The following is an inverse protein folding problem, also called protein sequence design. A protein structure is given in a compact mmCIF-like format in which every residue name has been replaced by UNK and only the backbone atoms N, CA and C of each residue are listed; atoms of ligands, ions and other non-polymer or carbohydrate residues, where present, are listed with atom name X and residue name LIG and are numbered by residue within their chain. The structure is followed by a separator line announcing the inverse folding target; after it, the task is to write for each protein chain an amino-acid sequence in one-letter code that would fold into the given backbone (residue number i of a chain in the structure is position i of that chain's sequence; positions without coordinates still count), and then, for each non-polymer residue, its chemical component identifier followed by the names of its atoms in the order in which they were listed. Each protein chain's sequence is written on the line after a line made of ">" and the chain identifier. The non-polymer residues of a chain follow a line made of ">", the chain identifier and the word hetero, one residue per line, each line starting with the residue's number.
data_IF_325890446313
#
_entry.id   IF_325890446313
#
_cell.length_a   1.000
_cell.length_b   1.000
_cell.length_c   1.000
_cell.angle_alpha   90.00
_cell.angle_beta   90.00
_cell.angle_gamma   90.00
#
_symmetry.space_group_name_H-M   'P 1'
#
loop_
_entity.id
_entity.type
_entity.pdbx_description
1 polymer ?
#
# COMPACT_ATOMS: atom_id res chain seq x y z
N UNK A 1 -8.90 26.05 -2.02
CA UNK A 1 -8.43 25.12 -1.64
C UNK A 1 -7.28 24.20 -2.70
N UNK A 2 -6.23 25.44 -2.95
CA UNK A 2 -5.70 25.46 -4.10
C UNK A 2 -3.86 25.16 -4.20
N UNK A 3 -4.08 24.33 -3.04
CA UNK A 3 -2.05 23.81 -2.86
C UNK A 3 -2.02 22.14 -3.01
N UNK A 4 -3.08 21.39 -2.60
CA UNK A 4 -2.65 20.24 -2.61
C UNK A 4 -4.23 19.53 -3.70
N UNK A 5 -3.90 18.28 -4.53
CA UNK A 5 -4.71 17.60 -5.12
C UNK A 5 -5.62 17.12 -3.95
N UNK A 6 -6.17 16.16 -4.41
CA UNK A 6 -7.18 15.19 -3.75
C UNK A 6 -6.42 14.02 -3.49
N UNK A 7 -5.50 13.58 -4.34
CA UNK A 7 -4.77 12.56 -3.88
C UNK A 7 -3.65 12.68 -3.00
N UNK A 8 -3.43 14.11 -2.61
CA UNK A 8 -2.15 13.96 -2.00
C UNK A 8 -2.79 14.28 -0.33
N UNK A 9 -4.04 15.12 -0.66
CA UNK A 9 -4.34 14.97 0.99
C UNK A 9 -4.96 13.77 1.08
N UNK A 10 -5.59 13.02 0.82
CA UNK A 10 -6.26 11.31 0.51
C UNK A 10 -4.75 11.09 1.20
N UNK A 11 -3.70 10.88 0.63
CA UNK A 11 -2.09 10.31 1.42
C UNK A 11 -1.89 11.10 2.55
N UNK A 12 -1.85 12.48 2.71
CA UNK A 12 -1.36 13.15 4.07
C UNK A 12 -2.42 12.60 4.91
N UNK A 13 -3.55 12.32 4.80
CA UNK A 13 -4.85 12.19 5.94
C UNK A 13 -4.41 10.88 6.16
N UNK A 14 -4.56 9.60 5.07
CA UNK A 14 -4.37 8.10 5.62
C UNK A 14 -3.27 8.13 6.59
N UNK A 15 -1.82 8.91 6.01
CA UNK A 15 -0.96 8.62 7.16
C UNK A 15 -1.03 9.38 8.76
N UNK A 16 -2.00 10.57 8.61
CA UNK A 16 -1.59 11.18 9.41
C UNK A 16 -2.81 10.50 10.29
N UNK A 17 -4.29 10.26 9.97
CA UNK A 17 -5.20 9.47 10.53
C UNK A 17 -5.09 7.79 10.70
N UNK A 18 -4.27 7.47 9.77
CA UNK A 18 -3.96 6.07 9.72
C UNK A 18 -5.20 5.45 8.79
N UNK A 19 -4.78 5.44 7.59
CA UNK A 19 -6.65 5.27 7.05
C UNK A 19 -7.73 5.02 7.50
N UNK A 20 -8.02 5.64 8.94
CA UNK A 20 -9.45 5.63 9.29
C UNK A 20 -10.23 6.40 8.43
N UNK A 21 -11.49 5.97 8.03
CA UNK A 21 -12.19 5.85 6.66
C UNK A 21 -12.88 7.36 7.60
N UNK A 22 -13.49 7.47 8.40
CA UNK A 22 -14.70 8.01 9.16
C UNK A 22 -14.09 9.00 9.30
N UNK A 23 -12.81 9.30 10.35
CA UNK A 23 -12.07 10.72 10.71
C UNK A 23 -11.64 11.33 9.23
N UNK A 24 -11.02 10.77 7.88
CA UNK A 24 -10.71 11.05 7.15
C UNK A 24 -11.74 11.80 6.24
N UNK A 25 -12.83 11.29 5.85
CA UNK A 25 -14.18 11.71 5.19
C UNK A 25 -14.62 12.62 6.39
N UNK A 26 -14.81 13.24 7.57
CA UNK A 26 -15.23 14.13 8.49
C UNK A 26 -14.12 15.41 8.50
N UNK A 27 -12.90 14.94 8.15
CA UNK A 27 -11.75 16.05 7.96
C UNK A 27 -12.11 16.74 6.46
N UNK A 28 -12.17 15.97 5.23
CA UNK A 28 -12.69 15.99 4.46
C UNK A 28 -14.16 17.33 4.05
N UNK A 29 -14.80 16.74 4.70
CA UNK A 29 -16.29 17.68 5.07
C UNK A 29 -15.89 18.81 5.97
N UNK A 30 -15.70 18.77 6.72
CA UNK A 30 -15.36 20.10 7.79
C UNK A 30 -14.19 20.87 7.30
N UNK A 31 -13.56 20.51 6.32
CA UNK A 31 -12.88 21.48 6.14
C UNK A 31 -11.64 22.38 7.08
N UNK A 32 -11.84 21.50 8.28
CA UNK A 32 -10.88 21.44 9.18
C UNK A 32 -9.30 21.31 8.64
N UNK A 33 -8.06 22.28 8.85
CA UNK A 33 -7.31 22.11 8.03
C UNK A 33 -6.19 21.57 8.48
N UNK A 34 -5.78 20.53 8.60
CA UNK A 34 -4.49 20.27 8.69
C UNK A 34 -3.40 21.46 8.37
N UNK A 35 -2.74 22.00 8.90
CA UNK A 35 -1.99 23.03 8.69
C UNK A 35 -0.98 22.35 7.63
N UNK A 36 -0.67 23.63 6.40
CA UNK A 36 -0.50 23.17 5.51
C UNK A 36 1.12 22.87 5.38
N UNK A 37 2.20 23.64 6.74
CA UNK A 37 3.52 22.76 7.02
C UNK A 37 3.55 21.44 7.40
N UNK A 38 2.46 21.18 8.17
CA UNK A 38 2.04 19.53 8.40
C UNK A 38 2.08 18.62 7.31
N UNK A 39 1.51 19.12 6.47
CA UNK A 39 1.18 18.38 5.22
C UNK A 39 2.37 18.07 4.31
N UNK A 40 2.55 18.85 4.31
CA UNK A 40 4.26 18.98 3.40
C UNK A 40 5.03 18.21 3.94
N UNK A 41 5.22 18.43 5.32
CA UNK A 41 6.58 17.27 6.53
C UNK A 41 5.41 16.20 6.07
N UNK A 42 4.67 15.60 5.85
CA UNK A 42 3.76 14.41 5.66
C UNK A 42 4.61 13.88 4.74
N UNK A 43 4.21 13.97 3.54
CA UNK A 43 4.16 13.84 2.07
C UNK A 43 5.81 13.75 1.93
N UNK A 44 6.91 14.56 2.42
CA UNK A 44 8.07 14.57 1.72
C UNK A 44 8.99 13.26 2.80
N UNK A 45 8.09 12.42 3.34
CA UNK A 45 8.78 11.50 3.96
C UNK A 45 7.85 10.14 3.70
N UNK A 46 7.23 9.89 2.31
CA UNK A 46 6.75 8.86 1.53
C UNK A 46 7.53 8.42 1.13
N UNK A 47 8.63 7.33 1.11
CA UNK A 47 9.71 6.67 0.19
C UNK A 47 9.03 5.34 -0.80
N UNK A 48 7.90 5.14 -0.18
CA UNK A 48 7.17 3.99 -1.00
C UNK A 48 6.29 4.22 -2.01
N UNK A 49 6.61 3.18 -2.88
CA UNK A 49 4.95 3.25 -3.77
C UNK A 49 3.48 3.20 -3.28
N UNK A 50 2.78 3.87 -3.63
CA UNK A 50 1.38 4.17 -2.81
C UNK A 50 0.70 4.09 -3.94
N UNK A 51 -1.02 3.72 -3.81
CA UNK A 51 -1.88 3.81 -4.84
C UNK A 51 -2.88 4.86 -3.88
N UNK A 52 -3.69 6.13 -4.15
CA UNK A 52 -5.04 6.01 -3.71
C UNK A 52 -6.32 5.46 -3.89
N UNK A 53 -7.69 5.36 -3.08
CA UNK A 53 -8.47 5.13 -3.86
C UNK A 53 -9.26 5.45 -4.87
N UNK A 54 -8.70 7.36 -5.22
CA UNK A 54 -9.32 7.50 -6.21
C UNK A 54 -8.38 7.60 -7.79
N UNK A 55 -7.16 7.04 -7.61
CA UNK A 55 -6.28 6.86 -8.99
C UNK A 55 -6.95 5.68 -9.84
N UNK A 56 -7.34 6.08 -10.89
CA UNK A 56 -7.18 4.71 -12.53
C UNK A 56 -6.24 3.76 -12.05
N UNK A 57 -5.18 3.73 -10.98
CA UNK A 57 -4.35 2.42 -10.65
C UNK A 57 -4.87 1.74 -9.30
N UNK A 58 -5.74 2.10 -9.20
CA UNK A 58 -6.51 1.51 -8.10
C UNK A 58 -7.24 0.25 -8.07
N UNK A 59 -7.06 -1.27 -7.84
CA UNK A 59 -7.45 -2.22 -7.91
C UNK A 59 -8.73 -2.21 -7.75
N UNK A 60 -9.31 -2.98 -8.37
CA UNK A 60 -10.87 -3.03 -8.28
C UNK A 60 -11.60 -4.22 -7.18
N UNK A 61 -10.33 -4.82 -6.79
CA UNK A 61 -10.39 -5.85 -5.74
C UNK A 61 -10.56 -5.04 -4.31
N UNK A 62 -10.11 -3.91 -4.49
CA UNK A 62 -9.71 -3.05 -3.14
C UNK A 62 -11.06 -2.56 -2.75
N UNK A 63 -11.87 -1.95 -3.80
CA UNK A 63 -13.15 -1.74 -3.86
C UNK A 63 -14.20 -2.06 -3.26
N UNK A 64 -13.61 -3.37 -3.03
CA UNK A 64 -15.28 -4.78 -2.93
C UNK A 64 -14.45 -5.25 -1.64
N UNK A 65 -13.54 -5.01 -0.68
CA UNK A 65 -13.33 -5.57 0.62
C UNK A 65 -14.21 -4.63 1.64
N UNK A 66 -14.22 -5.03 2.70
CA UNK A 66 -14.49 -4.42 4.00
C UNK A 66 -13.89 -2.82 4.16
N UNK A 67 -14.49 -1.84 4.47
CA UNK A 67 -13.65 -0.59 4.68
C UNK A 67 -12.08 -0.58 3.54
N UNK A 68 -12.36 -0.25 2.84
CA UNK A 68 -11.59 -0.21 1.80
C UNK A 68 -10.55 0.77 2.04
N UNK A 69 -9.00 0.43 1.94
CA UNK A 69 -7.88 1.67 2.26
C UNK A 69 -8.02 2.71 1.54
N UNK A 70 -8.13 4.21 2.25
CA UNK A 70 -7.85 5.63 1.17
C UNK A 70 -6.37 5.13 0.68
N UNK A 71 -5.69 4.83 1.39
CA UNK A 71 -4.26 4.51 0.51
C UNK A 71 -3.65 3.48 1.07
N UNK A 72 -2.94 2.66 0.09
CA UNK A 72 -2.30 1.39 0.77
C UNK A 72 -0.70 1.40 -0.10
N UNK A 73 0.52 1.08 0.37
CA UNK A 73 1.45 1.03 -0.47
C UNK A 73 1.94 -0.10 -0.63
N UNK A 74 2.93 -0.59 -2.09
CA UNK A 74 3.39 -1.81 -2.45
C UNK A 74 4.62 -2.31 -2.70
N UNK A 75 5.06 -3.28 -3.30
CA UNK A 75 5.78 -3.64 -4.12
C UNK A 75 5.65 -5.07 -4.57
N UNK A 76 5.76 -4.87 -6.10
CA UNK A 76 5.43 -5.96 -7.05
C UNK A 76 4.45 -5.49 -7.71
N UNK A 77 3.83 -6.53 -8.52
CA UNK A 77 2.48 -6.18 -9.57
C UNK A 77 1.25 -6.17 -9.13
N UNK A 78 0.68 -4.93 -8.80
CA UNK A 78 -0.33 -4.79 -8.36
C UNK A 78 -1.44 -5.03 -9.28
N UNK A 79 -1.49 -5.39 -10.81
CA UNK A 79 -2.29 -6.29 -11.18
C UNK A 79 -2.74 -7.86 -10.74
N UNK A 80 -2.17 -8.14 -10.38
CA UNK A 80 -2.34 -9.73 -10.03
C UNK A 80 -3.94 -9.81 -8.67
N UNK A 81 -4.09 -8.77 -8.30
CA UNK A 81 -5.07 -8.35 -7.31
C UNK A 81 -6.45 -8.24 -8.01
N UNK A 82 -6.62 -8.09 -9.52
CA UNK A 82 -7.39 -8.19 -10.47
C UNK A 82 -7.84 -9.42 -11.39
N UNK A 83 -6.83 -10.03 -11.40
CA UNK A 83 -6.17 -11.62 -12.35
C UNK A 83 -6.20 -12.30 -11.32
N UNK A 84 -5.98 -12.86 -9.80
CA UNK A 84 -6.05 -13.54 -9.57
C UNK A 84 -7.22 -14.20 -8.66
N UNK A 85 -7.77 -15.52 -8.52
CA UNK A 85 -8.93 -16.05 -7.85
C UNK A 85 -8.35 -16.26 -6.46
N UNK A 86 -7.15 -16.25 -6.20
CA UNK A 86 -6.79 -16.39 -4.39
C UNK A 86 -6.09 -15.37 -4.25
N UNK A 87 -6.08 -14.80 -2.89
CA UNK A 87 -4.85 -13.78 -2.40
C UNK A 87 -4.97 -14.40 -1.12
N UNK A 88 -3.93 -13.62 -0.47
CA UNK A 88 -3.94 -13.88 1.20
C UNK A 88 -3.96 -13.02 1.83
N UNK A 89 -4.64 -13.05 2.86
CA UNK A 89 -5.01 -11.57 3.86
C UNK A 89 -4.53 -12.06 5.62
N UNK A 90 -3.40 -11.16 6.03
CA UNK A 90 -3.24 -11.01 7.09
C UNK A 90 -3.43 -9.65 7.75
N UNK A 91 -3.17 -9.46 9.16
CA UNK A 91 -3.18 -8.78 10.13
C UNK A 91 -2.33 -8.33 10.89
N UNK A 92 -1.73 -7.20 10.67
CA UNK A 92 0.00 -6.81 11.22
C UNK A 92 -0.21 -5.46 11.96
N UNK A 93 -0.32 -5.69 13.35
CA UNK A 93 -0.25 -4.63 14.21
C UNK A 93 -2.11 -3.60 13.94
N UNK A 94 -2.85 -4.30 13.76
CA UNK A 94 -4.43 -3.87 13.28
C UNK A 94 -4.83 -3.80 11.77
N UNK A 95 -3.24 -3.89 11.54
CA UNK A 95 -3.77 -3.49 9.63
C UNK A 95 -3.66 -4.66 8.84
N UNK A 96 -4.64 -4.43 7.75
CA UNK A 96 -4.40 -5.25 6.93
C UNK A 96 -3.10 -5.44 5.90
N UNK A 97 -2.75 -6.75 5.83
CA UNK A 97 -1.70 -6.81 4.57
C UNK A 97 -2.51 -8.05 3.67
N UNK A 98 -1.67 -7.41 2.46
CA UNK A 98 -2.17 -8.64 1.51
C UNK A 98 -1.12 -9.17 0.35
N UNK A 99 -1.06 -10.21 0.11
CA UNK A 99 -0.32 -10.90 -0.91
C UNK A 99 -0.80 -11.65 -1.61
N UNK A 100 -0.80 -10.92 -3.21
CA UNK A 100 -1.37 -11.75 -4.22
C UNK A 100 -0.21 -12.99 -5.24
N UNK A 101 -0.37 -14.04 -5.41
CA UNK A 101 1.00 -14.64 -5.88
C UNK A 101 0.59 -15.10 -6.99
N UNK A 102 1.21 -15.82 -8.43
CA UNK A 102 0.70 -16.25 -10.07
C UNK A 102 1.80 -17.17 -10.33
N UNK A 103 1.54 -18.29 -10.03
CA UNK A 103 2.73 -18.60 -10.97
C UNK A 103 2.55 -19.29 -12.33
N UNK A 104 3.62 -18.24 -13.08
CA UNK A 104 4.10 -18.72 -14.91
C UNK A 104 4.50 -19.71 -14.99
N UNK A 105 4.78 -20.96 -15.33
CA UNK A 105 5.90 -21.95 -15.18
C UNK A 105 6.91 -22.28 -14.30
N UNK A 106 8.52 -21.90 -14.60
CA UNK A 106 8.85 -21.56 -13.70
C UNK A 106 8.88 -19.80 -12.36
N UNK A 107 8.51 -19.02 -13.13
CA UNK A 107 8.61 -17.51 -12.32
C UNK A 107 7.17 -17.80 -11.98
N UNK A 108 7.52 -16.88 -10.44
CA UNK A 108 6.07 -16.48 -9.66
C UNK A 108 6.48 -15.02 -9.28
N UNK A 109 5.39 -14.36 -10.09
CA UNK A 109 4.80 -13.21 -10.06
C UNK A 109 4.11 -12.87 -8.41
N UNK A 110 4.53 -12.24 -7.94
CA UNK A 110 3.96 -11.38 -6.63
C UNK A 110 3.57 -10.13 -6.76
N UNK A 111 2.60 -9.68 -5.36
CA UNK A 111 2.66 -8.49 -5.01
C UNK A 111 2.04 -8.41 -3.47
N UNK A 112 2.79 -7.78 -2.64
CA UNK A 112 2.56 -7.31 -1.59
C UNK A 112 2.10 -6.10 -1.27
N UNK A 113 0.84 -5.71 -0.62
CA UNK A 113 0.16 -4.76 -0.19
C UNK A 113 -0.07 -4.37 1.60
N UNK A 114 0.15 -3.15 1.94
CA UNK A 114 0.10 -3.30 3.52
C UNK A 114 -0.30 -1.37 3.34
N UNK A 115 -1.29 -1.41 4.39
CA UNK A 115 -2.00 -0.20 4.65
C UNK A 115 -0.86 0.54 5.60
N UNK A 116 -0.45 0.28 5.90
CA UNK A 116 1.28 0.95 6.47
C UNK A 116 2.44 0.86 5.63
N UNK A 117 2.73 1.95 5.46
CA UNK A 117 4.18 1.99 4.16
C UNK A 117 4.91 1.57 5.58
N UNK A 118 5.26 1.90 7.09
CA UNK A 118 6.53 1.02 7.80
C UNK A 118 6.81 -0.50 7.67
N UNK A 119 5.56 -1.21 7.65
CA UNK A 119 4.80 -2.55 7.10
C UNK A 119 5.33 -3.11 5.90
N UNK A 120 5.72 -2.06 4.50
CA UNK A 120 5.73 -2.93 3.35
C UNK A 120 7.36 -3.52 3.54
N UNK A 121 8.20 -2.90 4.02
CA UNK A 121 9.43 -3.76 3.74
C UNK A 121 10.03 -4.50 4.69
N UNK A 122 9.23 -4.46 5.99
CA UNK A 122 9.28 -5.66 6.98
C UNK A 122 8.76 -7.15 6.14
N UNK A 123 7.86 -6.90 5.70
CA UNK A 123 6.50 -7.64 4.89
C UNK A 123 7.61 -8.34 3.40
N UNK A 124 7.74 -7.53 2.71
CA UNK A 124 8.44 -8.28 1.70
C UNK A 124 10.12 -8.59 2.10
N UNK A 125 10.78 -8.49 3.20
CA UNK A 125 12.05 -9.11 3.48
C UNK A 125 11.81 -10.70 4.15
N UNK A 126 10.35 -10.47 5.29
CA UNK A 126 9.83 -11.77 5.28
C UNK A 126 9.42 -12.91 4.00
N UNK A 127 8.73 -12.36 3.50
CA UNK A 127 8.08 -13.00 2.06
C UNK A 127 9.73 -13.58 1.08
N UNK A 128 10.85 -12.92 1.12
CA UNK A 128 11.78 -13.35 0.48
C UNK A 128 12.87 -14.53 1.65
N UNK A 129 12.80 -14.54 2.59
CA UNK A 129 13.43 -15.35 3.32
C UNK A 129 12.45 -16.57 3.97
N UNK A 130 11.00 -16.46 3.73
CA UNK A 130 10.05 -18.00 3.81
C UNK A 130 10.27 -18.45 2.44
N UNK A 131 10.08 -17.45 0.69
CA UNK A 131 9.94 -18.22 -0.07
C UNK A 131 11.14 -18.25 -1.18
N UNK A 132 12.14 -17.28 -1.26
CA UNK A 132 12.98 -16.64 -2.06
C UNK A 132 13.72 -18.10 -2.57
N UNK A 133 14.48 -19.02 -1.43
CA UNK A 133 15.38 -19.93 -1.94
C UNK A 133 14.38 -21.48 -2.75
N UNK A 134 12.80 -21.43 -2.41
CA UNK A 134 12.25 -22.24 -2.60
C UNK A 134 11.08 -21.89 -3.97
N UNK A 135 11.12 -20.60 -4.44
CA UNK A 135 10.76 -20.20 -6.02
C UNK A 135 11.39 -19.32 -6.49
N UNK A 136 11.25 -19.26 -7.94
CA UNK A 136 11.73 -18.21 -9.13
C UNK A 136 11.31 -16.60 -9.05
N UNK A 137 11.16 -16.19 -7.54
CA UNK A 137 10.19 -14.84 -7.19
C UNK A 137 10.73 -13.84 -8.21
N UNK A 138 9.67 -13.24 -9.00
CA UNK A 138 10.53 -12.58 -9.90
C UNK A 138 10.70 -10.71 -8.85
N UNK A 139 11.89 -9.99 -9.76
CA UNK A 139 12.47 -9.25 -8.91
C UNK A 139 11.73 -7.72 -9.12
N UNK A 140 10.90 -7.06 -8.22
CA UNK A 140 10.82 -5.77 -8.36
C UNK A 140 11.12 -4.82 -7.24
N UNK A 141 12.12 -5.47 -6.58
CA UNK A 141 12.56 -4.91 -5.35
C UNK A 141 13.64 -4.01 -5.86
N UNK A 142 13.51 -2.49 -5.34
CA UNK A 142 14.84 -1.87 -5.69
C UNK A 142 16.07 -2.42 -5.13
N UNK A 143 17.50 -2.72 -5.41
CA UNK A 143 18.52 -3.62 -4.68
C UNK A 143 18.94 -2.87 -3.38
N UNK A 144 18.54 -1.40 -3.02
CA UNK A 144 19.08 -0.26 -1.99
C UNK A 144 17.88 -0.73 -0.41
N UNK A 145 16.31 -1.28 -0.86
CA UNK A 145 15.36 -1.27 0.08
C UNK A 145 15.66 -3.08 0.72
N UNK A 146 16.68 -3.83 0.49
CA UNK A 146 16.78 -5.24 1.14
C UNK A 146 17.76 -4.67 1.61
N UNK A 147 17.36 -5.08 3.47
CA UNK A 147 18.55 -5.41 4.59
C UNK A 147 18.79 -6.72 4.42
N UNK A 148 19.18 -7.83 3.56
CA UNK A 148 19.41 -8.98 3.69
C UNK A 148 20.67 -9.53 4.59
N UNK A 149 20.77 -9.61 6.09
CA UNK A 149 21.66 -9.83 6.70
C UNK A 149 21.88 -11.38 6.46
#
# INVERSE_FOLDING_TARGET
>A
MDKYTMDELLLAFSLKFENNALEILQRLYEGTPVPVNEIDEILKKVEEKYVVITSDDYPDFFHRVDNPPFVFFYEGNLELFDQCDQYFEKTVDGRKCYLAINQKGNDVDWCIVTENEKQLVPEVNKFFEDYGDRYNLKNYVKKEELSLS
#
